data_IF_167663678655
#
_entry.id   IF_167663678655
#
_cell.length_a   1.000
_cell.length_b   1.000
_cell.length_c   1.000
_cell.angle_alpha   90.00
_cell.angle_beta   90.00
_cell.angle_gamma   90.00
#
_symmetry.space_group_name_H-M   'P 1'
#
loop_
_entity.id
_entity.type
_entity.pdbx_description
1 polymer ?
#
# COMPACT_ATOMS: atom_id res chain seq x y z
N UNK A 1 14.56 1.84 37.03
CA UNK A 1 13.77 2.22 35.70
C UNK A 1 13.84 1.25 34.35
N UNK A 2 13.00 0.59 33.78
CA UNK A 2 13.29 -0.30 32.62
C UNK A 2 13.38 0.79 31.45
N UNK A 3 14.53 0.84 30.61
CA UNK A 3 15.15 1.89 29.66
C UNK A 3 13.97 1.40 28.26
N UNK A 4 12.96 0.73 28.38
CA UNK A 4 12.07 0.47 27.34
C UNK A 4 11.37 1.99 26.71
N UNK A 5 11.30 2.21 25.50
CA UNK A 5 10.50 2.96 25.00
C UNK A 5 9.55 2.74 24.59
N UNK A 6 7.88 3.09 24.71
CA UNK A 6 6.93 2.73 24.12
C UNK A 6 5.84 4.09 23.81
N UNK A 7 5.62 3.99 22.36
CA UNK A 7 4.12 5.02 22.29
C UNK A 7 3.19 4.01 21.95
N UNK A 8 2.20 3.94 23.05
CA UNK A 8 0.68 3.29 22.52
C UNK A 8 -0.51 3.22 22.38
N UNK A 9 -0.47 4.98 22.21
CA UNK A 9 -1.50 5.83 21.40
C UNK A 9 -1.56 6.76 20.39
N UNK A 10 -0.24 6.56 19.95
CA UNK A 10 -0.03 7.01 18.48
C UNK A 10 -1.35 7.56 17.46
N UNK A 11 -1.63 8.30 17.17
CA UNK A 11 -3.00 9.01 16.23
C UNK A 11 -1.81 9.78 15.12
N UNK A 12 -2.09 9.45 14.20
CA UNK A 12 -2.00 10.71 12.46
C UNK A 12 -3.12 10.64 11.44
N UNK A 13 -3.02 11.68 11.70
CA UNK A 13 -4.15 12.01 10.24
C UNK A 13 -3.64 12.31 9.07
N UNK A 14 -4.07 11.68 7.95
CA UNK A 14 -3.45 12.34 6.73
C UNK A 14 -4.03 11.40 5.37
N UNK A 15 -4.46 12.25 4.54
CA UNK A 15 -5.52 12.15 2.98
C UNK A 15 -7.04 11.78 3.70
N UNK A 16 -7.56 12.65 4.56
CA UNK A 16 -8.60 12.38 5.11
C UNK A 16 -9.02 11.45 5.75
N UNK A 17 -8.01 10.16 6.05
CA UNK A 17 -7.94 9.07 7.18
C UNK A 17 -6.85 9.22 8.19
N UNK A 18 -6.68 8.10 8.74
CA UNK A 18 -6.28 8.24 9.76
C UNK A 18 -5.02 6.99 9.97
N UNK A 19 -3.92 7.05 10.99
CA UNK A 19 -3.32 5.59 11.14
C UNK A 19 -3.26 6.02 12.51
N UNK A 20 -3.95 5.01 13.19
CA UNK A 20 -3.34 4.54 14.78
C UNK A 20 -2.61 3.16 14.98
N UNK A 21 -2.05 3.30 16.43
CA UNK A 21 -1.42 2.29 17.28
C UNK A 21 -0.70 2.60 18.17
N UNK A 22 0.65 1.09 18.00
CA UNK A 22 2.21 1.56 19.01
C UNK A 22 3.09 1.10 18.23
N UNK A 23 4.08 1.97 18.79
CA UNK A 23 4.99 1.13 18.18
C UNK A 23 6.47 1.26 19.70
N UNK A 24 7.27 0.38 20.10
CA UNK A 24 7.94 0.06 21.14
C UNK A 24 9.66 -0.47 21.12
N UNK A 25 10.42 0.21 21.43
CA UNK A 25 11.93 0.16 21.34
C UNK A 25 12.43 -0.19 22.81
N UNK A 26 13.25 -1.78 22.35
CA UNK A 26 13.63 -2.50 23.80
C UNK A 26 15.14 -2.06 23.36
N UNK A 27 16.00 -0.90 24.12
CA UNK A 27 17.48 -0.94 23.75
C UNK A 27 18.50 -1.93 24.58
N UNK A 28 17.97 -2.58 25.32
CA UNK A 28 18.94 -3.59 25.92
C UNK A 28 19.68 -4.61 26.07
N UNK A 29 19.30 -5.46 24.42
CA UNK A 29 19.80 -6.29 23.78
C UNK A 29 20.91 -5.21 22.65
N UNK A 30 21.97 -6.25 22.79
CA UNK A 30 23.21 -5.32 22.06
C UNK A 30 22.48 -5.06 20.41
N UNK A 31 21.97 -5.37 19.84
CA UNK A 31 20.87 -4.67 18.63
C UNK A 31 19.21 -4.58 18.93
N UNK A 32 19.52 -3.52 18.97
CA UNK A 32 17.61 -2.83 19.60
C UNK A 32 16.91 -3.25 19.17
N UNK A 33 15.82 -4.05 20.01
CA UNK A 33 14.50 -4.60 19.33
C UNK A 33 13.66 -3.59 19.49
N UNK A 34 12.89 -3.82 17.68
CA UNK A 34 11.67 -2.58 17.89
C UNK A 34 10.12 -3.51 17.46
N UNK A 35 9.27 -3.05 17.64
CA UNK A 35 7.60 -3.53 17.28
C UNK A 35 6.87 -2.65 17.24
N UNK A 36 5.76 -2.86 16.37
CA UNK A 36 5.41 -2.06 16.02
C UNK A 36 3.62 -2.42 15.49
N UNK A 37 2.36 -2.42 16.16
CA UNK A 37 1.20 -2.38 15.55
C UNK A 37 0.57 -1.18 15.17
N UNK A 38 0.41 -1.43 13.73
CA UNK A 38 -0.13 -0.17 13.57
C UNK A 38 -1.15 -0.94 12.36
N UNK A 39 -2.31 0.49 12.25
CA UNK A 39 -3.68 0.62 11.74
C UNK A 39 -4.30 1.59 10.97
N UNK A 40 -4.25 1.41 9.68
CA UNK A 40 -5.05 2.79 8.96
C UNK A 40 -6.29 2.33 8.45
N UNK A 41 -6.76 3.50 8.14
CA UNK A 41 -8.64 3.86 8.01
C UNK A 41 -8.67 5.01 6.94
N UNK A 42 -9.35 4.66 6.04
CA UNK A 42 -10.26 5.66 5.18
C UNK A 42 -8.92 7.07 4.75
N UNK A 43 -7.45 6.23 4.19
CA UNK A 43 -6.85 7.38 3.93
C UNK A 43 -7.20 7.16 2.14
N UNK A 44 -7.23 8.15 1.70
CA UNK A 44 -7.62 8.62 0.23
C UNK A 44 -6.33 8.27 -0.41
N UNK A 45 -6.14 7.57 -1.22
CA UNK A 45 -4.92 7.06 -2.15
C UNK A 45 -4.46 8.15 -3.39
N UNK A 46 -5.22 8.66 -3.67
CA UNK A 46 -4.92 9.29 -4.83
C UNK A 46 -4.78 10.58 -4.31
N UNK A 47 -4.93 11.23 -2.51
CA UNK A 47 -4.37 12.67 -2.24
C UNK A 47 -3.09 12.21 -1.58
N UNK A 48 -3.27 11.06 -0.91
CA UNK A 48 -1.72 10.56 -0.46
C UNK A 48 -0.89 10.02 -1.06
N UNK A 49 -0.76 9.83 -2.53
CA UNK A 49 0.09 10.03 -3.67
C UNK A 49 -0.04 10.96 -4.15
N UNK A 50 -0.23 12.22 -4.83
CA UNK A 50 -0.14 13.24 -5.04
C UNK A 50 0.39 14.22 -4.34
N UNK A 51 0.79 13.97 -2.74
CA UNK A 51 1.34 15.05 -1.45
C UNK A 51 2.83 13.80 -1.45
N UNK A 52 2.74 12.88 -1.92
CA UNK A 52 3.77 11.89 -1.67
C UNK A 52 4.77 12.68 -3.38
N UNK A 53 3.60 12.53 -4.52
CA UNK A 53 4.46 12.54 -6.02
C UNK A 53 4.88 14.44 -5.88
N UNK A 54 4.60 15.18 -5.11
CA UNK A 54 4.74 16.64 -5.32
C UNK A 54 6.03 16.74 -4.86
N UNK A 55 6.35 15.91 -3.62
CA UNK A 55 7.59 16.49 -2.35
C UNK A 55 8.76 15.28 -3.36
N UNK A 56 8.41 14.46 -4.06
CA UNK A 56 9.28 14.10 -5.08
C UNK A 56 9.88 13.74 -6.07
N UNK A 57 9.02 14.60 -7.17
CA UNK A 57 9.16 15.47 -8.12
C UNK A 57 9.90 16.62 -8.02
N UNK A 58 9.65 17.84 -6.89
CA UNK A 58 10.59 18.85 -6.45
C UNK A 58 11.63 18.05 -6.03
N UNK A 59 11.68 16.83 -6.02
CA UNK A 59 13.20 16.07 -6.13
C UNK A 59 14.14 15.21 -6.68
N UNK A 60 13.24 15.40 -7.95
CA UNK A 60 13.93 15.00 -9.29
C UNK A 60 12.71 15.11 -10.49
N UNK A 61 13.33 16.12 -10.74
CA UNK A 61 13.09 16.46 -12.64
C UNK A 61 12.30 14.84 -13.14
N UNK A 62 11.19 14.54 -13.36
CA UNK A 62 10.74 13.61 -14.26
C UNK A 62 9.26 13.41 -14.03
N UNK A 63 8.61 14.56 -14.60
CA UNK A 63 7.17 13.77 -14.57
C UNK A 63 6.29 13.35 -13.87
N UNK A 64 4.48 13.93 -13.56
CA UNK A 64 3.74 13.47 -12.66
C UNK A 64 4.00 12.10 -12.76
N UNK A 65 4.31 10.98 -11.53
CA UNK A 65 3.98 9.51 -11.66
C UNK A 65 2.27 9.42 -11.56
N UNK A 66 1.88 8.83 -12.61
CA UNK A 66 0.66 8.48 -12.76
C UNK A 66 -0.08 7.62 -11.81
N UNK A 67 -0.95 8.55 -11.16
CA UNK A 67 -2.25 7.52 -10.28
C UNK A 67 -2.45 6.35 -10.86
N UNK A 68 -1.29 4.91 -10.44
CA UNK A 68 -1.50 3.34 -10.60
C UNK A 68 -3.10 3.00 -10.08
N UNK A 69 -3.58 3.52 -8.44
CA UNK A 69 -4.49 3.20 -7.89
C UNK A 69 -5.20 4.53 -7.22
N UNK A 70 -6.41 4.70 -7.05
CA UNK A 70 -6.89 4.91 -6.28
C UNK A 70 -8.20 4.67 -5.15
N UNK A 71 -8.63 5.30 -4.51
CA UNK A 71 -9.71 4.55 -3.75
C UNK A 71 -9.65 5.03 -2.13
N UNK A 72 -10.39 4.31 -1.00
CA UNK A 72 -10.33 4.06 0.26
C UNK A 72 -9.05 3.49 0.50
N UNK A 73 -8.10 3.29 1.14
CA UNK A 73 -7.17 2.12 1.91
C UNK A 73 -7.34 2.42 3.33
N UNK A 74 -7.38 0.57 3.97
CA UNK A 74 -7.78 0.46 5.18
C UNK A 74 -6.61 -0.75 5.23
N UNK A 75 -5.94 -0.91 6.59
CA UNK A 75 -5.53 -1.78 6.33
C UNK A 75 -4.56 -2.58 7.59
N UNK A 76 -3.40 -3.43 8.09
CA UNK A 76 -2.93 -3.22 9.75
C UNK A 76 -1.31 -3.42 9.39
N UNK A 77 -0.50 -3.37 9.77
CA UNK A 77 1.01 -3.97 9.76
C UNK A 77 1.25 -4.33 11.44
N UNK A 78 1.70 -5.71 11.60
CA UNK A 78 2.53 -6.51 12.45
C UNK A 78 3.44 -6.48 12.46
N UNK A 79 4.66 -6.15 12.80
CA UNK A 79 6.10 -6.01 12.68
C UNK A 79 7.20 -5.96 13.80
N UNK A 80 7.75 -6.59 13.48
CA UNK A 80 8.90 -6.32 14.09
C UNK A 80 10.60 -6.73 13.81
N UNK A 81 11.66 -6.33 14.42
CA UNK A 81 12.69 -6.06 13.99
C UNK A 81 14.15 -5.71 14.89
N UNK A 82 15.23 -5.94 14.32
CA UNK A 82 16.19 -5.49 15.60
C UNK A 82 17.04 -4.77 14.26
N UNK A 83 17.87 -3.38 14.89
CA UNK A 83 18.99 -2.54 14.03
C UNK A 83 19.15 -1.38 15.22
N UNK A 84 20.28 -1.16 15.10
CA UNK A 84 20.86 0.12 15.14
C UNK A 84 20.58 1.54 14.45
N UNK A 85 20.25 0.91 13.14
CA UNK A 85 19.82 1.60 11.94
C UNK A 85 18.99 1.37 11.11
N UNK A 86 18.00 2.38 10.60
CA UNK A 86 16.84 2.31 9.52
C UNK A 86 17.34 0.95 8.29
N UNK A 87 18.57 0.98 7.95
CA UNK A 87 18.65 -0.22 6.72
C UNK A 87 18.59 -1.46 7.65
N UNK A 88 19.43 -1.38 9.13
CA UNK A 88 19.32 -2.44 9.90
C UNK A 88 18.21 -3.36 10.18
N UNK A 89 17.37 -2.27 10.75
CA UNK A 89 15.70 -2.88 11.19
C UNK A 89 14.95 -2.76 9.58
N UNK A 90 15.18 -2.63 8.66
CA UNK A 90 14.26 -3.03 7.70
C UNK A 90 14.85 -4.27 7.05
N UNK A 91 16.95 -4.59 6.84
CA UNK A 91 16.86 -5.60 6.52
C UNK A 91 16.75 -6.72 7.66
N UNK A 92 16.14 -7.01 9.21
CA UNK A 92 15.91 -7.85 9.69
C UNK A 92 14.08 -7.76 10.21
N UNK A 93 13.21 -7.39 8.73
CA UNK A 93 12.04 -6.93 9.22
C UNK A 93 11.25 -8.08 8.86
N UNK A 94 10.51 -8.07 9.87
CA UNK A 94 9.43 -9.56 10.12
C UNK A 94 7.98 -9.19 10.37
N UNK A 95 7.06 -9.64 9.59
CA UNK A 95 5.66 -9.95 10.49
C UNK A 95 4.69 -10.10 8.75
N UNK A 96 3.56 -9.17 9.01
CA UNK A 96 2.69 -9.19 8.54
C UNK A 96 2.18 -7.99 7.92
N UNK A 97 1.83 -7.97 6.66
CA UNK A 97 1.19 -6.39 6.16
C UNK A 97 -0.02 -6.98 5.65
N UNK A 98 -1.68 -6.26 5.97
CA UNK A 98 -2.72 -6.80 5.65
C UNK A 98 -3.18 -5.57 5.08
N UNK A 99 -3.59 -5.17 3.57
CA UNK A 99 -4.42 -4.23 3.37
C UNK A 99 -5.32 -4.72 2.26
N UNK A 100 -6.24 -3.51 2.35
CA UNK A 100 -7.11 -3.41 1.12
C UNK A 100 -7.53 -1.84 0.28
N UNK A 101 -8.16 -1.69 -0.44
CA UNK A 101 -8.23 -0.98 -0.96
C UNK A 101 -9.71 -0.96 -1.77
N UNK A 102 -10.89 0.32 -1.06
CA UNK A 102 -12.44 0.08 -1.69
C UNK A 102 -12.78 1.20 -2.42
N UNK A 103 -13.89 1.31 -3.22
CA UNK A 103 -14.64 2.23 -4.22
C UNK A 103 -13.30 2.46 -4.84
N UNK A 104 -12.21 1.90 -5.99
CA UNK A 104 -11.15 2.76 -6.34
C UNK A 104 -11.31 2.65 -7.49
N UNK A 105 -9.87 3.27 -8.17
CA UNK A 105 -9.76 2.87 -9.87
C UNK A 105 -8.68 2.06 -9.72
N UNK A 106 -8.40 1.45 -10.67
CA UNK A 106 -6.93 1.08 -11.41
C UNK A 106 -6.68 1.00 -12.58
N UNK A 107 -5.20 1.27 -12.94
CA UNK A 107 -4.47 1.69 -14.34
C UNK A 107 -5.13 0.40 -15.25
N UNK A 108 -5.30 0.54 -16.19
CA UNK A 108 -5.55 -0.47 -16.83
C UNK A 108 -4.26 -1.40 -17.91
N UNK A 109 -3.31 -0.45 -17.83
CA UNK A 109 -1.80 -1.00 -17.98
C UNK A 109 -1.32 -1.36 -16.90
N UNK A 110 -1.58 -1.88 -15.69
CA UNK A 110 -1.08 -2.65 -14.48
C UNK A 110 -2.46 -4.02 -14.56
N UNK A 111 -3.22 -3.75 -14.92
CA UNK A 111 -4.08 -5.33 -15.61
C UNK A 111 -3.32 -5.86 -16.07
N UNK A 112 -3.50 -5.45 -17.21
CA UNK A 112 -2.33 -6.24 -18.58
C UNK A 112 -1.05 -6.18 -18.63
N UNK A 113 -0.26 -5.70 -17.33
CA UNK A 113 0.82 -6.08 -17.23
C UNK A 113 0.88 -7.62 -16.72
N UNK A 114 -0.03 -7.95 -15.24
CA UNK A 114 -0.18 -8.90 -14.68
C UNK A 114 -0.74 -9.66 -15.26
N UNK A 115 -1.39 -9.25 -16.29
CA UNK A 115 -1.83 -10.18 -17.66
C UNK A 115 -0.76 -11.01 -18.81
N UNK A 116 0.56 -10.14 -19.00
CA UNK A 116 0.97 -10.81 -19.70
C UNK A 116 0.86 -9.95 -21.22
N UNK A 117 -0.11 -9.09 -20.94
CA UNK A 117 -0.43 -9.12 -22.66
C UNK A 117 0.32 -7.70 -23.22
N UNK A 118 1.46 -8.06 -23.68
CA UNK A 118 2.39 -7.43 -24.48
C UNK A 118 1.69 -6.31 -25.48
N UNK A 119 0.66 -6.72 -26.46
CA UNK A 119 0.06 -5.61 -27.69
C UNK A 119 -0.79 -4.72 -27.09
N UNK A 120 -1.57 -5.13 -25.84
CA UNK A 120 -2.44 -4.39 -25.50
C UNK A 120 -1.68 -2.86 -24.49
N UNK A 121 -0.80 -3.50 -23.83
CA UNK A 121 0.36 -2.30 -22.83
C UNK A 121 0.53 -1.46 -23.93
N UNK A 122 1.17 -2.11 -25.03
CA UNK A 122 1.78 -0.97 -26.30
C UNK A 122 1.13 0.08 -26.96
N UNK A 123 -0.51 -0.28 -27.62
CA UNK A 123 -1.36 0.21 -27.47
C UNK A 123 -1.86 1.29 -26.75
N UNK A 124 -1.63 1.02 -25.21
CA UNK A 124 -2.09 1.80 -24.37
C UNK A 124 -1.29 2.91 -24.05
N UNK A 125 0.27 2.63 -24.26
CA UNK A 125 1.13 3.99 -24.79
C UNK A 125 1.02 4.94 -25.57
N UNK A 126 0.20 4.37 -26.64
CA UNK A 126 0.08 5.49 -27.61
C UNK A 126 -1.36 6.36 -27.47
N UNK A 127 -2.61 5.09 -27.40
CA UNK A 127 -3.52 6.22 -26.95
C UNK A 127 -4.00 6.61 -26.07
N UNK A 128 -3.34 6.17 -24.53
CA UNK A 128 -3.19 6.68 -23.13
C UNK A 128 -4.18 5.65 -22.16
N UNK A 129 -3.96 5.79 -20.80
CA UNK A 129 -4.11 4.32 -20.02
C UNK A 129 -5.20 5.15 -19.07
N UNK A 130 -6.63 4.04 -19.40
CA UNK A 130 -7.73 4.38 -18.67
C UNK A 130 -8.06 3.57 -17.62
N UNK A 131 -8.56 4.23 -16.48
CA UNK A 131 -8.75 3.23 -15.31
C UNK A 131 -9.78 2.70 -15.33
N UNK A 132 -9.58 1.29 -14.57
CA UNK A 132 -11.04 0.75 -14.72
C UNK A 132 -11.46 0.64 -13.29
N UNK A 133 -12.54 0.94 -12.81
CA UNK A 133 -13.39 0.63 -11.87
C UNK A 133 -12.84 -0.56 -11.02
N UNK A 134 -13.01 -0.48 -9.44
CA UNK A 134 -12.42 -1.63 -8.69
C UNK A 134 -13.27 -1.38 -7.25
N UNK A 135 -13.91 -2.48 -7.17
CA UNK A 135 -15.02 -2.73 -6.17
C UNK A 135 -14.47 -3.03 -4.81
N UNK A 136 -13.14 -3.44 -4.58
CA UNK A 136 -11.95 -4.20 -4.06
C UNK A 136 -10.41 -4.47 -4.14
N UNK A 137 -9.93 -4.43 -4.00
CA UNK A 137 -8.38 -4.68 -4.19
C UNK A 137 -7.80 -5.53 -2.68
N UNK A 138 -7.32 -6.39 -2.07
CA UNK A 138 -6.65 -6.47 -0.82
C UNK A 138 -5.31 -7.33 -1.13
N UNK A 139 -4.06 -7.12 -0.15
CA UNK A 139 -2.83 -7.80 -0.17
C UNK A 139 -2.73 -7.95 1.14
N UNK A 140 -2.12 -9.44 1.04
CA UNK A 140 -2.19 -9.77 2.40
C UNK A 140 -0.31 -10.26 2.08
N UNK A 141 0.84 -9.51 3.02
CA UNK A 141 2.31 -9.23 2.73
C UNK A 141 2.74 -9.28 3.62
N UNK A 142 3.65 -10.90 3.75
CA UNK A 142 5.15 -11.24 4.55
C UNK A 142 6.02 -10.85 4.38
N UNK A 143 6.67 -9.72 5.44
CA UNK A 143 8.03 -9.88 5.64
C UNK A 143 8.69 -10.78 6.28
N UNK A 144 10.04 -10.72 5.80
CA UNK A 144 11.08 -12.14 6.50
C UNK A 144 12.39 -11.97 6.37
N UNK A 145 13.20 -11.67 7.09
CA UNK A 145 14.35 -11.09 6.50
C UNK A 145 14.65 -10.17 6.01
N UNK A 146 14.17 -9.21 6.01
CA UNK A 146 14.32 -7.72 5.09
C UNK A 146 13.34 -7.67 3.63
N UNK A 147 13.00 -9.43 3.51
CA UNK A 147 11.99 -9.26 2.10
C UNK A 147 10.91 -9.53 2.37
N UNK A 148 10.36 -8.95 1.27
CA UNK A 148 8.86 -8.63 1.58
C UNK A 148 7.85 -9.98 0.28
N UNK A 149 7.51 -10.49 0.90
CA UNK A 149 6.42 -11.65 -0.48
C UNK A 149 4.95 -11.51 -0.10
N UNK A 150 4.45 -11.52 -1.07
CA UNK A 150 2.94 -11.21 -1.40
C UNK A 150 2.38 -12.68 -1.02
N UNK A 151 1.16 -12.78 0.02
CA UNK A 151 1.05 -14.26 0.16
C UNK A 151 -0.04 -14.10 -0.68
N UNK A 152 -1.82 -13.14 -0.72
CA UNK A 152 -2.71 -12.59 -1.65
C UNK A 152 -2.18 -11.83 -2.42
N UNK A 153 -3.33 -11.45 -3.34
CA UNK A 153 -3.55 -10.40 -4.10
C UNK A 153 -4.38 -10.84 -5.17
N UNK A 154 -5.59 -9.74 -4.57
CA UNK A 154 -7.02 -10.15 -5.52
C UNK A 154 -7.38 -8.50 -5.40
N UNK A 155 -8.00 -8.68 -6.73
CA UNK A 155 -8.58 -7.45 -7.35
C UNK A 155 -10.10 -7.72 -8.17
N UNK A 156 -11.17 -6.72 -7.25
CA UNK A 156 -12.25 -7.47 -7.75
C UNK A 156 -12.51 -6.62 -8.93
N UNK A 157 -13.11 -6.32 -9.82
CA UNK A 157 -13.93 -5.46 -10.58
C UNK A 157 -15.56 -5.63 -10.77
N UNK A 158 -15.63 -4.77 -11.01
CA UNK A 158 -17.36 -4.99 -11.41
C UNK A 158 -17.63 -5.67 -12.52
N UNK A 159 -17.75 -6.93 -12.65
CA UNK A 159 -18.68 -7.63 -13.38
C UNK A 159 -19.58 -6.60 -14.71
N UNK A 160 -19.15 -6.43 -16.05
CA UNK A 160 -20.08 -6.20 -16.86
C UNK A 160 -21.06 -7.41 -16.85
N UNK A 161 -22.12 -6.94 -16.00
CA UNK A 161 -23.50 -7.63 -16.43
C UNK A 161 -23.71 -7.36 -17.70
N UNK A 162 -24.47 -8.14 -18.26
CA UNK A 162 -24.67 -8.35 -19.45
C UNK A 162 -26.24 -7.51 -19.29
N UNK A 163 -26.59 -6.93 -20.18
CA UNK A 163 -28.21 -6.13 -20.17
C UNK A 163 -29.01 -7.46 -19.95
N UNK A 164 -30.28 -7.81 -19.27
CA UNK A 164 -31.32 -8.81 -19.44
C UNK A 164 -32.11 -8.25 -20.58
N UNK A 165 -32.28 -8.97 -21.41
CA UNK A 165 -32.74 -8.65 -23.00
C UNK A 165 -34.26 -8.72 -22.29
N UNK A 166 -34.90 -7.76 -21.82
CA UNK A 166 -36.70 -7.52 -21.83
C UNK A 166 -37.09 -7.05 -23.40
N UNK A 167 -37.17 -8.49 -23.50
CA UNK A 167 -38.00 -8.54 -24.65
C UNK A 167 -39.42 -8.47 -24.10
N UNK A 168 -40.84 -7.73 -24.92
CA UNK A 168 -42.00 -7.55 -24.84
C UNK A 168 -42.58 -8.56 -25.22
#
# INVERSE_FOLDING_TARGET
RDGVLRVSNLVARTAGGELRGGVELDPKPAQPLWAADLRWSGIELERWLKARNVRSAQAKAGGPAPGYVSGQLKGRAQLRGHGSSTAQLLASLEGTVNTWVQNGQISHLIVEAIGLRLAQVLGLLFSGDKPIAMDCALAQLKAGKGHITPEVLIIDTPSARSTPNRRS
#
